data_IF_072118202171
#
_entry.id   IF_072118202171
#
_cell.length_a   1.000
_cell.length_b   1.000
_cell.length_c   1.000
_cell.angle_alpha   90.00
_cell.angle_beta   90.00
_cell.angle_gamma   90.00
#
_symmetry.space_group_name_H-M   'P 1'
#
loop_
_entity.id
_entity.type
_entity.pdbx_description
1 polymer ?
#
# COMPACT_ATOMS: atom_id res chain seq x y z
N UNK A 1 19.31 16.56 2.20
CA UNK A 1 20.88 15.73 1.66
C UNK A 1 20.10 15.82 0.54
N UNK A 2 21.20 15.82 -0.97
CA UNK A 2 20.69 15.38 -1.86
C UNK A 2 21.63 13.97 -2.26
N UNK A 3 20.50 13.05 -2.99
CA UNK A 3 21.08 12.14 -3.72
C UNK A 3 21.03 10.43 -2.39
N UNK A 4 20.12 10.33 -1.29
CA UNK A 4 19.63 9.83 -0.12
C UNK A 4 19.09 8.46 -0.98
N UNK A 5 19.06 7.27 -0.78
CA UNK A 5 18.68 6.26 -0.77
C UNK A 5 17.83 5.72 -0.48
N UNK A 6 16.23 5.12 -0.56
CA UNK A 6 15.49 4.37 0.26
C UNK A 6 14.89 3.08 -0.40
N UNK A 7 13.97 2.03 -0.30
CA UNK A 7 13.10 1.72 -0.34
C UNK A 7 11.86 1.63 -0.51
N UNK A 8 11.04 2.02 -1.79
CA UNK A 8 9.40 2.22 -1.44
C UNK A 8 8.57 1.78 -1.97
N UNK A 9 7.31 1.34 -1.54
CA UNK A 9 6.31 0.63 -1.89
C UNK A 9 5.04 0.98 -1.86
N UNK A 10 4.93 2.73 -1.73
CA UNK A 10 3.57 2.76 -2.24
C UNK A 10 3.52 4.32 -3.20
N UNK A 11 2.66 4.55 -3.36
CA UNK A 11 2.56 5.71 -4.60
C UNK A 11 2.32 6.88 -3.83
N UNK A 12 3.24 7.75 -4.02
CA UNK A 12 3.27 8.77 -2.62
C UNK A 12 1.92 9.93 -3.38
N UNK A 13 0.93 10.12 -2.52
CA UNK A 13 0.19 11.17 -3.27
C UNK A 13 0.84 12.65 -4.23
N UNK A 14 1.96 13.07 -3.27
CA UNK A 14 2.38 14.30 -3.73
C UNK A 14 3.46 14.06 -5.21
N UNK A 15 3.27 12.87 -5.17
CA UNK A 15 4.62 12.47 -6.58
C UNK A 15 3.67 12.57 -7.95
N UNK A 16 3.79 13.58 -8.85
CA UNK A 16 3.20 13.89 -9.98
C UNK A 16 3.00 13.06 -11.30
N UNK A 17 3.92 11.23 -10.85
CA UNK A 17 3.80 10.34 -11.40
C UNK A 17 2.18 9.91 -11.33
N UNK A 18 1.27 10.08 -9.97
CA UNK A 18 0.49 9.82 -9.42
C UNK A 18 -0.36 10.77 -9.92
N UNK A 19 -0.25 11.91 -9.86
CA UNK A 19 -1.47 13.06 -9.73
C UNK A 19 -2.77 12.67 -10.21
N UNK A 20 -2.54 11.51 -11.51
CA UNK A 20 -3.85 10.82 -12.46
C UNK A 20 -3.98 9.73 -12.58
N UNK A 21 -3.76 8.97 -11.11
CA UNK A 21 -4.09 7.76 -10.65
C UNK A 21 -5.19 7.27 -9.97
N UNK A 22 -6.20 6.52 -10.57
CA UNK A 22 -7.18 6.48 -9.87
C UNK A 22 -7.32 6.10 -8.31
N UNK A 23 -6.43 4.95 -8.17
CA UNK A 23 -6.36 4.95 -6.57
C UNK A 23 -5.98 6.12 -5.51
N UNK A 24 -5.45 6.96 -6.02
CA UNK A 24 -4.91 7.70 -5.35
C UNK A 24 -5.99 8.70 -5.13
N UNK A 25 -6.61 8.97 -6.35
CA UNK A 25 -7.87 10.20 -6.66
C UNK A 25 -8.65 9.72 -5.56
N UNK A 26 -8.85 8.19 -5.55
CA UNK A 26 -9.95 7.96 -4.39
C UNK A 26 -9.39 8.10 -2.95
N UNK A 27 -8.44 7.76 -2.62
CA UNK A 27 -7.84 8.37 -1.55
C UNK A 27 -7.89 9.39 -1.21
N UNK A 28 -7.88 10.54 -1.77
CA UNK A 28 -7.67 12.11 -1.52
C UNK A 28 -9.32 12.12 -1.56
N UNK A 29 -10.16 11.68 -2.61
CA UNK A 29 -11.82 12.17 -2.19
C UNK A 29 -12.12 11.32 -0.88
N UNK A 30 -11.47 10.55 -0.54
CA UNK A 30 -12.03 9.85 0.62
C UNK A 30 -11.41 10.12 2.02
N UNK A 31 -9.78 11.18 1.62
CA UNK A 31 -9.47 12.09 3.08
C UNK A 31 -10.26 13.40 2.76
N UNK A 32 -10.58 14.15 1.18
CA UNK A 32 -11.43 14.91 1.97
C UNK A 32 -13.02 15.01 2.75
N UNK A 33 -13.61 13.39 2.36
CA UNK A 33 -14.69 13.67 2.53
C UNK A 33 -14.59 13.46 3.86
N UNK A 34 -13.91 12.20 5.01
CA UNK A 34 -13.75 12.24 5.92
C UNK A 34 -12.79 12.51 7.35
N UNK A 35 -11.64 12.97 6.86
CA UNK A 35 -10.71 13.53 7.51
C UNK A 35 -10.42 15.14 6.52
N UNK A 36 -11.29 15.97 6.36
CA UNK A 36 -10.24 17.42 5.85
C UNK A 36 -9.75 18.23 5.92
N UNK A 37 -8.91 18.01 7.25
CA UNK A 37 -8.28 18.78 7.98
C UNK A 37 -6.79 18.29 8.00
N UNK A 38 -6.71 16.80 7.76
CA UNK A 38 -5.37 16.19 7.67
C UNK A 38 -4.61 16.63 6.41
N UNK A 39 -3.06 15.72 7.13
CA UNK A 39 -2.31 16.48 5.98
C UNK A 39 -2.27 15.33 4.83
N UNK A 40 -2.51 15.78 4.04
CA UNK A 40 -2.34 14.36 2.90
C UNK A 40 -0.93 14.26 2.60
N UNK A 41 0.00 14.70 2.67
CA UNK A 41 1.58 14.37 2.85
C UNK A 41 1.76 13.56 3.70
N UNK A 42 1.31 13.58 5.29
CA UNK A 42 1.42 12.72 5.79
C UNK A 42 0.70 11.26 5.23
N UNK A 43 2.19 10.03 5.01
CA UNK A 43 1.87 9.08 4.60
C UNK A 43 1.76 7.97 5.34
N UNK A 44 1.27 8.13 6.83
CA UNK A 44 0.37 7.37 7.46
C UNK A 44 -0.89 7.00 7.52
N UNK A 45 -1.37 8.15 6.64
CA UNK A 45 -3.13 8.14 6.37
C UNK A 45 -3.28 6.95 4.96
N UNK A 46 -1.87 7.25 4.14
CA UNK A 46 -2.15 5.83 3.28
C UNK A 46 -2.17 4.59 3.82
N UNK A 47 -1.20 4.95 4.11
CA UNK A 47 -1.08 3.44 5.06
C UNK A 47 -1.69 2.77 5.78
N UNK A 48 -2.62 3.70 6.55
CA UNK A 48 -4.01 3.04 6.59
C UNK A 48 -5.29 3.15 6.12
N UNK A 49 -5.07 3.85 4.76
CA UNK A 49 -6.04 3.43 3.91
C UNK A 49 -5.73 2.49 3.13
N UNK A 50 -4.37 1.90 2.74
CA UNK A 50 -4.26 0.65 2.24
C UNK A 50 -4.07 -0.55 3.02
N UNK A 51 -3.72 -0.07 4.58
CA UNK A 51 -4.11 -2.04 5.26
C UNK A 51 -5.62 -1.64 5.34
N UNK A 52 -6.59 -0.70 5.64
CA UNK A 52 -7.77 -1.17 5.46
C UNK A 52 -8.37 -1.78 4.49
N UNK A 53 -7.92 -1.75 3.19
CA UNK A 53 -8.08 -1.79 1.88
C UNK A 53 -7.45 -3.48 2.25
N UNK A 54 -6.72 -3.97 2.61
CA UNK A 54 -6.33 -5.53 2.89
C UNK A 54 -7.59 -6.34 3.89
N UNK A 55 -7.89 -5.52 4.52
CA UNK A 55 -8.37 -6.12 5.80
C UNK A 55 -9.92 -6.23 4.90
N UNK A 56 -10.52 -5.07 4.06
CA UNK A 56 -11.54 -5.40 2.98
C UNK A 56 -11.39 -6.81 2.68
N UNK A 57 -10.58 -7.25 1.57
CA UNK A 57 -10.23 -8.44 1.06
C UNK A 57 -10.16 -9.62 2.12
N UNK A 58 -9.68 -9.74 3.02
CA UNK A 58 -9.87 -10.55 3.61
C UNK A 58 -11.18 -10.78 4.35
N UNK A 59 -12.20 -10.13 4.59
CA UNK A 59 -12.98 -9.63 4.74
C UNK A 59 -14.42 -10.99 4.15
N UNK A 60 -14.17 -9.98 2.64
CA UNK A 60 -14.68 -10.49 1.23
C UNK A 60 -13.98 -11.98 1.61
N UNK A 61 -13.38 -12.10 1.55
CA UNK A 61 -12.78 -14.02 1.45
C UNK A 61 -13.29 -14.60 2.66
N UNK A 62 -13.90 -13.97 3.36
CA UNK A 62 -14.24 -14.95 4.91
C UNK A 62 -15.89 -14.94 4.71
N UNK A 63 -16.62 -14.25 3.70
CA UNK A 63 -17.85 -14.50 3.63
C UNK A 63 -18.51 -13.95 4.77
N UNK A 64 -19.89 -15.45 5.06
CA UNK A 64 -20.91 -14.82 6.26
C UNK A 64 -20.08 -15.60 7.31
N UNK A 65 -18.64 -16.52 7.02
CA UNK A 65 -18.18 -16.78 8.33
C UNK A 65 -17.23 -15.90 8.98
N UNK A 66 -17.84 -15.09 9.82
CA UNK A 66 -16.75 -13.97 10.35
C UNK A 66 -16.42 -14.73 11.52
N UNK A 67 -15.87 -15.72 11.63
CA UNK A 67 -15.17 -16.08 13.04
C UNK A 67 -13.48 -15.45 12.75
N UNK A 68 -12.86 -15.64 14.55
CA UNK A 68 -11.54 -15.70 14.29
C UNK A 68 -10.58 -16.49 13.29
N UNK A 69 -11.20 -17.65 13.92
CA UNK A 69 -10.44 -18.70 12.73
C UNK A 69 -10.56 -19.04 11.53
N UNK A 70 -11.37 -18.67 11.04
CA UNK A 70 -11.87 -18.24 9.17
C UNK A 70 -11.35 -17.01 9.13
N UNK A 71 -11.16 -15.90 9.65
CA UNK A 71 -10.52 -14.73 9.51
C UNK A 71 -9.01 -14.66 9.16
N UNK A 72 -8.56 -15.54 10.35
CA UNK A 72 -6.76 -15.70 10.70
C UNK A 72 -6.11 -16.78 9.57
N UNK A 73 -7.77 -17.59 8.92
CA UNK A 73 -7.07 -18.48 7.77
C UNK A 73 -7.61 -17.59 6.52
N UNK A 74 -7.76 -16.73 6.46
CA UNK A 74 -8.16 -16.14 5.32
C UNK A 74 -7.17 -15.15 5.06
N UNK A 75 -6.87 -14.29 6.30
CA UNK A 75 -5.26 -13.71 6.44
C UNK A 75 -4.02 -14.34 6.17
N UNK A 76 -3.98 -15.52 6.62
CA UNK A 76 -2.90 -16.34 5.86
C UNK A 76 -2.78 -16.99 4.94
N UNK A 77 -4.07 -16.86 4.02
CA UNK A 77 -3.92 -17.02 2.76
C UNK A 77 -4.04 -16.01 1.21
N UNK A 78 -3.68 -14.59 1.81
CA UNK A 78 -3.52 -14.07 0.72
C UNK A 78 -2.29 -14.58 -0.40
N UNK A 79 -2.88 -14.20 -1.61
CA UNK A 79 -1.98 -14.93 -3.01
C UNK A 79 -1.89 -13.90 -3.64
N UNK A 80 -0.54 -13.08 -4.05
CA UNK A 80 -0.38 -11.70 -5.07
C UNK A 80 -1.66 -10.55 -5.01
N UNK A 81 -2.36 -10.18 -3.92
CA UNK A 81 -3.26 -10.00 -3.39
C UNK A 81 -2.87 -8.17 -4.36
N UNK A 82 -3.18 -7.29 -5.11
CA UNK A 82 -2.62 -6.10 -5.37
C UNK A 82 -3.59 -5.06 -4.52
N UNK A 83 -2.72 -4.17 -3.54
CA UNK A 83 -3.42 -3.53 -3.25
C UNK A 83 -3.68 -2.09 -4.14
N UNK A 84 -4.66 -1.30 -4.46
CA UNK A 84 -4.62 -0.45 -5.61
C UNK A 84 -3.21 0.85 -5.41
N UNK A 85 -3.11 0.89 -3.93
CA UNK A 85 -2.30 2.13 -3.35
C UNK A 85 -0.63 2.02 -3.49
N UNK A 86 -0.37 0.80 -3.69
CA UNK A 86 1.11 0.19 -3.64
C UNK A 86 1.82 0.46 -5.50
N UNK A 87 2.67 0.20 -5.40
CA UNK A 87 3.58 0.00 -6.36
C UNK A 87 3.60 -0.48 -7.32
N UNK A 88 3.21 -0.49 -8.80
CA UNK A 88 3.10 -1.38 -9.92
C UNK A 88 4.40 -2.67 -9.51
N UNK A 89 3.73 -4.07 -9.89
CA UNK A 89 4.89 -4.57 -9.24
C UNK A 89 4.88 -5.09 -7.94
N UNK A 90 4.23 -4.32 -6.84
CA UNK A 90 4.46 -4.74 -5.15
C UNK A 90 2.71 -5.81 -4.94
N UNK A 91 2.90 -6.57 -4.60
CA UNK A 91 1.79 -7.33 -4.08
C UNK A 91 1.96 -7.41 -2.34
N UNK A 92 0.66 -7.86 -2.14
CA UNK A 92 0.41 -8.69 -0.17
C UNK A 92 0.37 -9.91 -0.66
N UNK A 93 1.47 -10.62 0.12
CA UNK A 93 1.02 -12.32 -0.04
C UNK A 93 1.63 -12.89 1.68
N UNK A 94 0.51 -13.81 1.96
CA UNK A 94 0.69 -14.12 3.48
C UNK A 94 1.02 -15.84 3.30
N UNK A 95 1.50 -16.22 4.11
CA UNK A 95 0.67 -17.96 4.60
C UNK A 95 0.58 -18.29 5.69
N UNK A 96 0.40 -19.43 6.19
CA UNK A 96 0.39 -20.09 7.69
C UNK A 96 1.52 -19.57 8.67
N UNK A 97 2.39 -19.90 7.82
CA UNK A 97 3.90 -19.36 8.57
C UNK A 97 4.75 -18.51 7.66
N UNK A 98 4.35 -17.97 7.16
CA UNK A 98 5.00 -16.29 6.79
C UNK A 98 3.51 -15.15 6.78
N UNK A 99 3.66 -14.25 8.14
CA UNK A 99 2.69 -12.90 8.11
C UNK A 99 3.20 -11.65 8.09
N UNK A 100 4.01 -11.83 7.06
CA UNK A 100 5.00 -10.33 6.84
C UNK A 100 4.51 -9.56 4.80
N UNK A 101 3.20 -9.34 5.43
CA UNK A 101 2.67 -9.74 4.26
C UNK A 101 2.99 -8.71 2.24
N UNK A 102 4.10 -7.84 2.97
CA UNK A 102 4.66 -7.44 1.85
C UNK A 102 6.57 -7.09 1.90
N UNK A 103 6.87 -7.67 1.24
CA UNK A 103 8.29 -8.07 0.91
C UNK A 103 8.96 -7.71 -0.20
N UNK A 104 8.29 -6.65 -0.79
CA UNK A 104 8.84 -5.83 -1.91
C UNK A 104 8.80 -4.74 -2.26
N UNK A 105 10.02 -4.09 -2.60
CA UNK A 105 10.24 -2.65 -2.34
C UNK A 105 11.05 -1.93 -3.81
N UNK A 106 11.00 -0.93 -4.19
CA UNK A 106 11.80 -0.48 -5.22
C UNK A 106 12.09 0.90 -4.69
N UNK A 107 13.56 0.57 -5.31
CA UNK A 107 14.92 2.10 -5.35
C UNK A 107 14.19 3.18 -5.10
N UNK A 108 14.13 4.34 -4.17
CA UNK A 108 14.34 5.47 -4.83
C UNK A 108 15.33 6.35 -4.53
N UNK A 109 15.43 7.28 -5.10
CA UNK A 109 16.59 8.58 -4.82
C UNK A 109 15.65 10.04 -4.34
N UNK A 110 16.12 10.43 -3.75
CA UNK A 110 16.19 11.87 -3.16
C UNK A 110 16.96 12.95 -3.92
N UNK A 111 16.16 13.70 -5.09
CA UNK A 111 16.36 14.19 -5.76
C UNK A 111 16.66 15.84 -5.18
N UNK A 112 16.64 15.96 -4.17
CA UNK A 112 16.28 17.11 -3.73
C UNK A 112 14.27 18.02 -3.29
N UNK A 113 13.51 17.56 -3.88
CA UNK A 113 12.39 17.72 -4.20
C UNK A 113 11.31 16.75 -3.90
N UNK A 114 11.87 15.65 -4.47
CA UNK A 114 10.77 14.11 -4.47
C UNK A 114 12.37 12.99 -4.65
N UNK A 115 10.80 11.71 -4.12
CA UNK A 115 12.02 10.47 -4.57
C UNK A 115 11.24 9.71 -5.40
N UNK A 116 12.90 10.17 -6.32
CA UNK A 116 12.72 9.74 -8.37
C UNK A 116 12.93 8.15 -8.03
N UNK A 117 11.79 7.11 -8.20
CA UNK A 117 12.51 5.57 -8.25
C UNK A 117 13.25 5.57 -9.51
N UNK A 118 14.01 4.54 -8.98
CA UNK A 118 14.52 3.51 -10.23
C UNK A 118 15.15 2.00 -9.74
N UNK A 119 15.42 1.36 -11.21
CA UNK A 119 15.32 -0.04 -10.65
C UNK A 119 14.75 -0.92 -11.09
N UNK A 120 14.87 -2.31 -11.01
CA UNK A 120 13.47 -3.44 -10.89
C UNK A 120 12.77 -2.84 -9.28
N UNK A 121 12.07 -3.95 -9.36
CA UNK A 121 11.11 -4.52 -7.82
C UNK A 121 12.12 -5.28 -7.45
N UNK A 122 12.57 -5.33 -5.70
CA UNK A 122 13.53 -6.18 -5.30
C UNK A 122 12.69 -6.60 -4.35
N UNK A 123 12.95 -8.47 -4.33
CA UNK A 123 12.17 -8.66 -2.94
C UNK A 123 11.16 -9.74 -3.35
N UNK A 124 10.74 -11.07 -2.37
CA UNK A 124 10.15 -11.98 -3.59
C UNK A 124 8.81 -12.15 -2.85
#
# INVERSE_FOLDING_TARGET
GIGIITGLYWKEPDDPEFANDKAILEYLAFMKKYLPQADTKDLNYLYGYSNAMTVVEVLKKSGDNLTRENVMKQAAALKDFTVPTLLPGINVSTAPDDFFPIERMQTARWDGKRWVRFGKVLGR
#
